data_IF_630152705748
#
_entry.id   IF_630152705748
#
_cell.length_a   1.000
_cell.length_b   1.000
_cell.length_c   1.000
_cell.angle_alpha   90.00
_cell.angle_beta   90.00
_cell.angle_gamma   90.00
#
_symmetry.space_group_name_H-M   'P 1'
#
loop_
_entity.id
_entity.type
_entity.pdbx_description
1 polymer ?
#
# COMPACT_ATOMS: atom_id res chain seq x y z
N UNK A 1 -4.46 8.87 33.46
CA UNK A 1 -4.31 9.82 34.84
C UNK A 1 -4.01 8.84 35.76
N UNK A 2 -2.69 8.66 36.19
CA UNK A 2 -1.94 7.80 36.93
C UNK A 2 -0.86 7.86 38.17
N UNK A 3 -0.95 8.67 38.84
CA UNK A 3 -0.69 8.46 40.03
C UNK A 3 0.08 9.83 40.21
N UNK A 4 0.01 11.05 40.49
CA UNK A 4 0.94 12.44 40.78
C UNK A 4 0.51 12.90 42.40
N UNK A 5 0.60 11.97 43.38
CA UNK A 5 0.55 11.95 44.51
C UNK A 5 1.47 10.89 45.33
N UNK A 6 3.11 11.88 45.19
CA UNK A 6 3.77 12.03 46.30
C UNK A 6 5.26 12.25 45.71
N UNK A 7 5.45 13.35 45.61
CA UNK A 7 6.59 14.48 45.28
C UNK A 7 6.88 15.83 45.69
N UNK A 8 6.10 16.09 46.98
CA UNK A 8 5.71 17.36 47.53
C UNK A 8 7.11 17.80 48.35
N UNK A 9 8.33 17.16 48.29
CA UNK A 9 9.67 17.12 48.98
C UNK A 9 10.24 18.46 48.32
N UNK A 10 10.72 18.98 49.43
CA UNK A 10 12.40 19.55 49.04
C UNK A 10 13.27 19.10 47.84
N UNK A 11 13.85 17.91 47.75
CA UNK A 11 14.35 17.19 46.93
C UNK A 11 13.73 17.75 45.52
N UNK A 12 12.11 17.52 44.96
CA UNK A 12 11.31 17.78 43.95
C UNK A 12 11.38 19.48 43.47
N UNK A 13 11.41 20.34 44.94
CA UNK A 13 11.32 21.48 44.71
C UNK A 13 13.19 22.07 44.12
N UNK A 14 14.16 21.32 44.63
CA UNK A 14 15.77 21.99 44.59
C UNK A 14 15.78 21.19 43.18
N UNK A 15 15.36 20.38 42.50
CA UNK A 15 15.08 19.86 41.22
C UNK A 15 14.53 20.93 40.20
N UNK A 16 13.35 20.72 40.28
CA UNK A 16 12.51 22.09 39.72
C UNK A 16 13.69 23.03 39.81
N UNK A 17 13.91 23.76 40.77
CA UNK A 17 14.57 25.28 40.78
C UNK A 17 16.22 25.16 40.31
N UNK A 18 16.59 24.09 40.04
CA UNK A 18 17.98 23.67 39.61
C UNK A 18 18.12 23.79 37.50
N UNK A 19 16.70 23.27 37.30
CA UNK A 19 16.55 22.59 36.21
C UNK A 19 15.76 24.73 35.33
N UNK A 20 15.25 25.03 36.23
CA UNK A 20 14.66 26.42 36.33
C UNK A 20 15.84 27.57 35.69
N UNK A 21 17.28 27.67 36.71
CA UNK A 21 18.23 28.08 36.51
C UNK A 21 19.00 27.39 35.39
N UNK A 22 19.14 26.71 35.01
CA UNK A 22 20.18 25.70 33.82
C UNK A 22 18.77 26.36 32.58
N UNK A 23 17.70 26.52 32.19
CA UNK A 23 16.69 26.93 31.44
C UNK A 23 17.24 28.70 31.48
N UNK A 24 17.52 29.38 32.26
CA UNK A 24 17.46 30.37 32.55
C UNK A 24 19.22 30.90 31.85
N UNK A 25 20.34 30.18 32.06
CA UNK A 25 21.49 30.14 31.84
C UNK A 25 21.37 29.56 30.11
N UNK A 26 20.61 28.90 29.39
CA UNK A 26 20.22 28.32 28.17
C UNK A 26 20.06 29.70 27.08
N UNK A 27 18.82 30.11 27.64
CA UNK A 27 17.87 31.22 27.16
C UNK A 27 19.07 32.23 26.87
N UNK A 28 19.67 32.90 27.80
CA UNK A 28 20.77 33.82 27.96
C UNK A 28 21.64 33.63 27.14
N UNK A 29 22.20 32.79 27.00
CA UNK A 29 23.34 32.25 25.94
C UNK A 29 22.81 32.26 24.52
N UNK A 30 21.46 31.47 23.85
CA UNK A 30 20.94 31.32 23.07
C UNK A 30 20.51 32.99 22.78
N UNK A 31 19.84 34.21 23.52
CA UNK A 31 19.82 35.03 23.20
C UNK A 31 21.16 36.07 22.93
N UNK A 32 22.20 35.44 23.23
CA UNK A 32 23.53 36.28 22.96
C UNK A 32 24.23 35.57 21.52
N UNK A 33 23.82 34.40 21.77
CA UNK A 33 24.13 33.67 20.58
C UNK A 33 23.55 34.01 18.90
N UNK A 34 21.88 34.72 19.30
CA UNK A 34 21.46 34.88 18.20
C UNK A 34 21.42 36.43 17.95
N UNK A 35 22.19 37.12 18.55
CA UNK A 35 22.37 38.71 18.75
C UNK A 35 23.73 38.64 18.36
N UNK A 36 24.94 37.80 18.15
CA UNK A 36 26.07 37.79 17.51
C UNK A 36 26.82 36.82 16.75
N UNK A 37 26.32 35.81 16.93
CA UNK A 37 26.50 35.03 15.79
C UNK A 37 25.63 35.47 13.83
N UNK A 38 26.39 35.90 13.03
CA UNK A 38 25.90 35.27 11.52
C UNK A 38 24.79 33.53 11.38
N UNK A 39 23.59 34.55 10.64
CA UNK A 39 22.80 33.57 10.61
C UNK A 39 23.36 31.68 10.04
N UNK A 40 24.64 31.60 9.18
CA UNK A 40 24.86 30.38 8.92
C UNK A 40 25.62 29.85 9.90
N UNK A 41 26.50 30.56 10.56
CA UNK A 41 27.24 30.08 12.11
C UNK A 41 25.91 29.15 13.13
N UNK A 42 24.43 30.05 12.82
CA UNK A 42 23.90 29.59 14.38
C UNK A 42 23.52 27.92 13.11
N UNK A 43 22.85 27.71 11.94
CA UNK A 43 22.62 26.74 11.11
C UNK A 43 23.48 25.30 11.47
N UNK A 44 25.05 25.59 11.32
CA UNK A 44 26.31 24.91 11.19
C UNK A 44 26.12 24.68 12.96
N UNK A 45 25.99 25.47 13.96
CA UNK A 45 25.50 24.62 15.21
C UNK A 45 24.72 23.69 15.78
N UNK A 46 23.54 24.16 14.97
CA UNK A 46 22.20 23.38 14.74
C UNK A 46 22.32 22.13 14.16
N UNK A 47 22.88 21.92 13.12
CA UNK A 47 22.93 21.20 12.54
C UNK A 47 23.95 19.73 13.14
N UNK A 48 24.99 20.43 13.74
CA UNK A 48 26.46 19.49 14.80
C UNK A 48 25.78 19.02 16.08
N UNK A 49 24.71 19.84 16.29
CA UNK A 49 24.07 19.36 17.74
C UNK A 49 23.22 18.44 16.79
N UNK A 50 22.43 18.74 15.99
CA UNK A 50 21.17 17.47 15.33
C UNK A 50 21.94 16.34 15.10
N UNK A 51 22.99 16.44 14.68
CA UNK A 51 23.94 15.22 13.85
C UNK A 51 24.19 14.55 15.61
N UNK A 52 24.89 15.28 16.40
CA UNK A 52 25.13 14.53 17.41
C UNK A 52 23.72 13.50 18.46
N UNK A 53 22.44 14.38 17.93
CA UNK A 53 21.25 13.87 18.67
C UNK A 53 21.12 12.43 17.84
N UNK A 54 21.38 12.72 16.32
CA UNK A 54 20.79 11.39 15.64
C UNK A 54 21.65 10.20 16.17
N UNK A 55 23.08 10.56 16.12
CA UNK A 55 24.05 9.25 16.37
C UNK A 55 23.54 8.61 17.56
N UNK A 56 23.01 9.13 18.38
CA UNK A 56 22.46 8.75 19.87
C UNK A 56 21.18 7.91 19.77
N UNK A 57 20.68 7.68 18.46
CA UNK A 57 19.10 7.34 18.59
C UNK A 57 19.45 5.71 17.96
N UNK A 58 18.78 5.00 18.01
CA UNK A 58 18.66 3.45 18.01
C UNK A 58 17.90 3.90 16.00
N UNK A 59 18.52 3.75 15.26
CA UNK A 59 18.06 3.43 13.76
C UNK A 59 17.92 1.98 13.36
N UNK A 60 16.95 1.76 12.87
CA UNK A 60 16.50 0.58 12.26
C UNK A 60 15.53 0.67 11.47
N UNK A 61 15.74 -0.12 9.97
CA UNK A 61 15.25 -0.36 8.97
C UNK A 61 14.34 -1.04 8.80
N UNK A 62 13.06 -0.75 8.30
CA UNK A 62 12.06 -1.72 8.07
C UNK A 62 11.35 -1.42 7.04
N UNK A 63 10.12 -2.10 6.76
CA UNK A 63 9.15 -2.05 5.66
C UNK A 63 7.48 -1.43 6.55
N UNK A 64 7.09 -0.81 5.49
CA UNK A 64 5.60 -0.26 5.89
C UNK A 64 4.61 -1.50 6.04
N UNK A 65 4.39 -1.64 7.21
CA UNK A 65 3.10 -2.67 7.28
C UNK A 65 1.91 -2.30 7.02
N UNK A 66 1.27 -1.34 6.12
CA UNK A 66 0.25 -0.54 5.92
C UNK A 66 -0.19 -1.52 4.11
N UNK A 67 -0.26 -0.80 3.54
CA UNK A 67 -0.29 -1.28 1.19
C UNK A 67 0.86 -2.15 1.12
N UNK A 68 0.47 -2.73 -0.08
CA UNK A 68 1.47 -3.48 -0.81
C UNK A 68 2.50 -3.13 -1.77
N UNK A 69 2.95 -1.87 -1.09
CA UNK A 69 3.71 -1.16 -1.98
C UNK A 69 4.61 -1.61 -1.48
N UNK A 70 5.10 -1.53 -0.22
CA UNK A 70 6.17 -2.32 0.15
C UNK A 70 7.63 -1.10 0.24
N UNK A 71 7.04 0.47 1.00
CA UNK A 71 7.93 1.28 1.19
C UNK A 71 9.12 1.07 2.41
N UNK A 72 10.32 0.80 2.00
CA UNK A 72 11.36 1.20 2.94
C UNK A 72 11.36 2.42 3.86
N UNK A 73 11.72 2.22 5.11
CA UNK A 73 12.11 3.67 6.07
C UNK A 73 12.76 3.33 7.12
N UNK A 74 13.55 3.96 7.85
CA UNK A 74 14.45 4.20 8.83
C UNK A 74 13.02 4.22 10.38
N UNK A 75 13.29 3.42 10.98
CA UNK A 75 12.83 4.44 12.40
C UNK A 75 13.65 4.82 13.14
N UNK A 76 13.64 5.49 13.63
CA UNK A 76 14.30 6.28 14.94
C UNK A 76 13.44 6.16 16.05
N UNK A 77 14.55 5.35 16.66
CA UNK A 77 13.59 4.91 18.52
C UNK A 77 14.53 5.51 19.41
N UNK A 78 14.28 5.90 20.57
CA UNK A 78 14.80 6.10 21.85
C UNK A 78 15.33 5.09 22.62
N UNK A 79 16.51 5.04 22.55
CA UNK A 79 17.30 3.82 23.06
C UNK A 79 16.98 2.79 24.56
N UNK A 80 16.45 3.90 25.59
CA UNK A 80 16.04 3.97 26.71
C UNK A 80 14.18 3.32 27.08
N UNK A 81 13.46 4.23 26.42
CA UNK A 81 12.48 4.42 26.23
C UNK A 81 11.67 3.60 25.34
N UNK A 82 11.98 2.86 24.46
CA UNK A 82 11.12 2.35 23.49
C UNK A 82 10.14 2.77 22.67
N UNK A 83 10.40 3.88 22.66
CA UNK A 83 9.28 4.64 22.23
C UNK A 83 10.18 5.13 20.39
N UNK A 84 9.18 4.69 19.15
CA UNK A 84 8.85 5.42 18.01
C UNK A 84 9.07 6.69 17.92
N UNK A 85 10.59 7.54 17.69
CA UNK A 85 10.36 9.01 17.87
C UNK A 85 10.17 9.79 16.54
N UNK A 86 10.81 8.93 15.51
CA UNK A 86 10.20 9.26 13.53
C UNK A 86 10.51 8.25 12.77
N UNK A 87 9.72 8.33 11.57
CA UNK A 87 10.17 7.30 10.55
C UNK A 87 10.28 8.63 9.19
N UNK A 88 11.46 8.13 8.47
CA UNK A 88 11.59 8.25 7.53
C UNK A 88 11.84 7.81 6.59
N UNK A 89 11.85 7.95 5.45
CA UNK A 89 12.60 7.04 3.88
C UNK A 89 13.79 6.78 4.63
N UNK A 90 14.16 5.28 4.02
CA UNK A 90 15.57 5.03 4.15
C UNK A 90 16.12 6.22 2.78
N UNK A 91 17.56 5.78 2.73
CA UNK A 91 18.48 5.95 1.74
C UNK A 91 17.93 5.38 0.25
N UNK A 92 17.90 6.29 -0.47
CA UNK A 92 17.58 6.04 -2.21
C UNK A 92 17.52 4.64 -2.70
N UNK A 93 18.95 4.40 -1.98
CA UNK A 93 19.62 3.00 -2.85
C UNK A 93 19.36 1.50 -2.37
N UNK A 94 18.61 1.53 -0.97
CA UNK A 94 17.96 0.41 -0.17
C UNK A 94 16.50 0.81 -0.32
N UNK A 95 15.98 1.44 -1.07
CA UNK A 95 14.52 2.10 -1.45
C UNK A 95 14.28 1.92 -2.96
N UNK A 96 14.25 0.74 -3.23
CA UNK A 96 13.96 0.79 -5.04
C UNK A 96 12.49 0.95 -5.37
N UNK A 97 11.14 0.39 -4.31
CA UNK A 97 9.99 0.93 -5.04
C UNK A 97 9.56 2.30 -4.48
N UNK A 98 10.23 3.06 -3.18
CA UNK A 98 9.33 3.89 -2.94
C UNK A 98 10.59 5.37 -2.91
N UNK A 99 11.95 5.38 -2.99
CA UNK A 99 13.17 6.20 -2.91
C UNK A 99 12.52 7.11 -1.60
N UNK A 100 12.76 8.29 -2.02
CA UNK A 100 11.94 9.45 -1.00
C UNK A 100 10.86 9.43 -0.66
N UNK A 101 9.90 8.93 -1.68
CA UNK A 101 8.14 9.54 -1.41
C UNK A 101 7.48 8.46 -0.47
N UNK A 102 6.94 8.63 0.20
CA UNK A 102 6.20 7.84 1.40
C UNK A 102 4.43 8.57 1.04
N UNK A 103 3.96 8.04 2.09
CA UNK A 103 2.91 8.54 2.35
C UNK A 103 1.99 8.67 3.76
N UNK A 104 0.70 9.48 4.14
CA UNK A 104 0.26 9.76 5.08
C UNK A 104 0.78 8.76 6.17
N UNK A 105 0.14 7.30 6.41
CA UNK A 105 -0.16 5.91 6.62
C UNK A 105 1.52 5.24 7.26
N UNK A 106 2.49 5.33 6.38
CA UNK A 106 3.76 5.07 6.46
C UNK A 106 4.70 5.99 7.37
N UNK A 107 4.35 6.90 7.32
CA UNK A 107 5.70 8.09 7.61
C UNK A 107 4.90 8.65 9.12
N UNK A 108 3.61 8.58 9.49
CA UNK A 108 2.94 9.29 10.24
C UNK A 108 1.82 8.45 11.78
N UNK A 109 1.68 7.43 10.84
CA UNK A 109 0.43 6.07 11.76
C UNK A 109 1.30 5.06 12.38
N UNK A 110 2.19 5.45 13.27
CA UNK A 110 2.65 4.24 13.85
C UNK A 110 2.19 4.64 15.29
N UNK A 111 1.80 5.59 15.82
CA UNK A 111 1.51 5.79 17.60
C UNK A 111 0.57 4.59 18.03
N UNK A 112 0.05 4.07 16.68
CA UNK A 112 -1.02 2.96 17.83
C UNK A 112 -0.24 1.81 18.35
N UNK A 113 1.46 1.61 17.93
CA UNK A 113 2.31 1.13 18.95
C UNK A 113 2.37 1.23 20.30
N UNK A 114 1.97 2.37 20.69
CA UNK A 114 2.21 3.02 22.16
C UNK A 114 0.93 3.59 22.49
N UNK A 115 -0.03 2.80 21.75
CA UNK A 115 -1.62 3.52 22.20
C UNK A 115 -2.03 2.94 23.78
N UNK A 116 -2.40 3.58 25.04
CA UNK A 116 -2.77 3.37 26.24
C UNK A 116 -4.50 1.68 25.81
N UNK A 117 -4.73 2.06 24.99
CA UNK A 117 -5.58 0.80 24.17
C UNK A 117 -5.34 -0.51 23.83
N UNK A 118 -4.35 -0.26 23.71
CA UNK A 118 -3.46 -1.69 23.18
C UNK A 118 -3.71 -2.98 24.24
N UNK A 119 -3.68 -4.14 23.74
CA UNK A 119 -3.40 -4.87 25.31
C UNK A 119 -2.24 -5.53 25.24
N UNK A 120 -1.75 -5.18 26.77
CA UNK A 120 -0.32 -6.08 26.59
C UNK A 120 -0.41 -7.77 27.01
N UNK A 121 -1.67 -8.00 27.81
CA UNK A 121 -2.06 -9.44 28.49
C UNK A 121 -3.01 -10.11 27.68
N UNK A 122 -2.93 -11.10 27.86
CA UNK A 122 -4.03 -12.26 27.17
C UNK A 122 -5.31 -11.87 27.95
N UNK A 123 -6.43 -12.25 27.83
CA UNK A 123 -7.76 -11.82 28.13
C UNK A 123 -8.06 -13.08 27.96
N UNK A 124 -9.11 -13.87 29.18
CA UNK A 124 -9.53 -15.29 29.04
C UNK A 124 -11.05 -14.50 29.39
N UNK A 125 -12.46 -15.37 28.93
CA UNK A 125 -13.46 -14.72 28.94
C UNK A 125 -14.07 -16.21 30.05
N UNK A 126 -14.61 -15.89 31.32
CA UNK A 126 -15.00 -16.51 32.42
C UNK A 126 -16.87 -15.83 32.50
N UNK A 127 -18.47 -16.45 32.45
CA UNK A 127 -19.54 -16.17 32.90
C UNK A 127 -19.67 -14.83 31.86
N UNK A 128 -19.16 -14.35 30.77
CA UNK A 128 -19.83 -13.77 29.90
C UNK A 128 -19.05 -12.43 30.02
N UNK A 129 -17.54 -12.54 30.54
CA UNK A 129 -17.00 -11.50 30.82
C UNK A 129 -15.49 -11.73 30.77
N UNK A 130 -14.60 -10.41 30.41
CA UNK A 130 -13.06 -10.27 30.18
C UNK A 130 -12.44 -10.46 31.71
N UNK A 131 -11.37 -11.33 31.51
CA UNK A 131 -10.44 -10.57 32.34
C UNK A 131 -8.49 -10.98 32.33
N UNK A 132 -8.09 -10.37 32.74
CA UNK A 132 -6.53 -10.81 32.33
C UNK A 132 -6.27 -12.20 32.78
N UNK A 133 -5.10 -12.73 32.12
CA UNK A 133 -4.33 -14.05 32.71
C UNK A 133 -3.49 -14.41 32.27
N UNK A 134 -2.74 -14.78 32.83
CA UNK A 134 -0.81 -15.49 32.27
C UNK A 134 -0.92 -16.33 30.97
N UNK A 135 0.18 -16.17 30.60
CA UNK A 135 0.67 -16.36 29.59
C UNK A 135 0.32 -17.93 29.40
N UNK A 136 0.61 -18.71 30.70
CA UNK A 136 0.49 -20.15 30.63
C UNK A 136 -0.81 -20.52 30.76
N UNK A 137 -1.49 -19.92 31.66
CA UNK A 137 -3.08 -20.25 31.50
C UNK A 137 -3.60 -19.94 30.60
N UNK A 138 -3.73 -19.17 29.65
CA UNK A 138 -4.25 -18.41 27.90
C UNK A 138 -3.97 -19.90 26.90
N UNK A 139 -2.65 -20.57 26.79
CA UNK A 139 -2.30 -21.35 26.24
C UNK A 139 -2.78 -22.74 26.37
N UNK A 140 -2.70 -23.31 27.76
CA UNK A 140 -2.82 -24.12 28.20
C UNK A 140 -4.91 -24.39 28.29
N UNK A 141 -5.78 -23.43 28.10
CA UNK A 141 -7.17 -23.64 27.67
C UNK A 141 -7.51 -23.35 26.40
N UNK A 142 -6.35 -23.03 25.42
CA UNK A 142 -6.24 -22.80 23.97
C UNK A 142 -5.83 -24.08 23.65
N UNK A 143 -5.09 -24.64 23.97
CA UNK A 143 -4.68 -26.41 24.20
C UNK A 143 -5.49 -27.23 24.61
N UNK A 144 -6.33 -27.00 25.59
CA UNK A 144 -7.40 -28.10 25.92
C UNK A 144 -8.77 -27.83 25.17
N UNK A 145 -9.00 -26.93 24.63
CA UNK A 145 -10.37 -26.34 23.88
C UNK A 145 -10.27 -26.52 22.93
N UNK A 146 -9.38 -26.28 22.11
CA UNK A 146 -8.68 -27.03 20.21
C UNK A 146 -8.71 -28.19 20.32
N UNK A 147 -7.69 -29.04 21.60
CA UNK A 147 -7.60 -30.78 21.10
C UNK A 147 -8.68 -31.39 21.85
N UNK A 148 -9.81 -31.25 22.61
CA UNK A 148 -10.79 -31.15 22.94
C UNK A 148 -12.27 -31.59 21.68
N UNK A 149 -12.18 -30.38 20.97
CA UNK A 149 -13.20 -29.80 20.03
C UNK A 149 -11.92 -31.20 18.44
N UNK A 150 -11.01 -31.43 18.91
CA UNK A 150 -10.34 -32.13 17.37
C UNK A 150 -10.40 -33.70 17.89
N UNK A 151 -10.41 -34.38 19.39
CA UNK A 151 -10.73 -35.11 19.33
C UNK A 151 -12.16 -35.76 19.45
N UNK A 152 -13.12 -34.80 20.14
CA UNK A 152 -14.78 -35.29 19.91
C UNK A 152 -15.32 -34.94 18.52
N UNK A 153 -14.35 -34.47 17.68
CA UNK A 153 -15.41 -34.05 16.12
C UNK A 153 -14.15 -34.20 15.26
N UNK A 154 -12.55 -34.14 15.10
CA UNK A 154 -12.11 -34.28 13.99
C UNK A 154 -11.50 -32.91 13.95
N UNK A 155 -10.33 -32.63 12.59
CA UNK A 155 -9.65 -31.65 12.78
C UNK A 155 -9.98 -30.57 11.95
N UNK A 156 -11.12 -31.35 10.89
CA UNK A 156 -12.03 -30.33 10.11
C UNK A 156 -12.72 -29.58 11.02
N UNK A 157 -13.71 -30.18 11.78
CA UNK A 157 -14.52 -29.26 12.91
C UNK A 157 -13.60 -27.66 13.15
N UNK A 158 -12.57 -27.72 12.87
CA UNK A 158 -11.44 -26.32 13.27
C UNK A 158 -11.01 -25.86 11.69
N UNK A 159 -10.44 -24.87 12.09
CA UNK A 159 -10.38 -23.64 10.83
C UNK A 159 -9.18 -22.75 11.96
N UNK A 160 -8.69 -21.85 11.07
CA UNK A 160 -7.55 -20.49 11.19
C UNK A 160 -7.46 -19.54 10.17
N UNK A 161 -7.31 -18.62 10.47
CA UNK A 161 -7.76 -17.01 9.78
C UNK A 161 -6.08 -16.42 9.87
N UNK A 162 -5.58 -16.98 8.99
CA UNK A 162 -4.28 -16.21 8.48
C UNK A 162 -4.19 -14.68 8.25
N UNK A 163 -3.21 -13.88 8.49
CA UNK A 163 -2.93 -12.47 8.65
C UNK A 163 -2.38 -11.98 7.51
N UNK A 164 -2.46 -10.92 6.51
CA UNK A 164 -1.82 -10.40 5.46
C UNK A 164 -1.06 -9.47 6.27
N UNK A 165 -1.19 -9.37 7.78
CA UNK A 165 -0.49 -8.48 8.52
C UNK A 165 0.70 -8.85 9.05
N UNK A 166 0.82 -9.81 9.05
CA UNK A 166 1.86 -10.94 9.73
C UNK A 166 2.75 -10.98 8.56
N UNK A 167 3.93 -11.41 9.23
CA UNK A 167 4.85 -11.97 8.14
C UNK A 167 4.98 -13.33 7.29
N UNK A 168 5.44 -13.34 6.35
CA UNK A 168 5.37 -14.88 5.93
C UNK A 168 5.94 -16.01 6.44
N UNK A 169 6.85 -15.47 7.37
CA UNK A 169 7.11 -16.99 8.34
C UNK A 169 6.19 -17.05 9.40
N UNK A 170 5.52 -16.04 10.16
CA UNK A 170 4.25 -16.58 10.76
C UNK A 170 3.32 -16.92 10.16
N UNK A 171 2.77 -16.51 8.57
CA UNK A 171 1.78 -17.29 8.15
C UNK A 171 2.02 -18.64 7.49
N UNK A 172 3.43 -19.15 7.08
CA UNK A 172 4.07 -20.62 7.18
C UNK A 172 3.98 -21.11 8.38
N UNK A 173 4.35 -20.51 9.54
CA UNK A 173 3.74 -20.93 11.07
C UNK A 173 2.43 -21.71 11.65
N UNK A 174 1.07 -20.60 10.60
CA UNK A 174 0.04 -20.89 10.78
C UNK A 174 -0.49 -21.96 10.33
N UNK A 175 -0.02 -21.91 9.07
CA UNK A 175 -0.62 -23.42 8.03
C UNK A 175 0.27 -24.80 8.37
N UNK A 176 1.28 -24.72 9.17
CA UNK A 176 1.80 -25.88 9.72
C UNK A 176 0.91 -25.86 10.88
N UNK A 177 0.76 -25.25 11.73
CA UNK A 177 -0.23 -25.54 12.46
C UNK A 177 -1.04 -26.09 12.07
N UNK A 178 -1.79 -25.12 11.51
CA UNK A 178 -3.50 -25.67 11.28
C UNK A 178 -2.95 -27.44 10.85
N UNK A 179 -2.28 -28.05 9.76
CA UNK A 179 -2.16 -29.01 8.78
C UNK A 179 -1.41 -29.84 10.22
N UNK A 180 -0.68 -29.55 10.63
CA UNK A 180 -0.08 -30.71 11.74
C UNK A 180 -0.29 -31.23 12.82
N UNK A 181 -0.67 -29.97 13.61
CA UNK A 181 -0.97 -30.00 15.26
C UNK A 181 -2.69 -29.70 15.22
N UNK A 182 -3.57 -29.17 14.21
CA UNK A 182 -5.04 -29.08 14.23
C UNK A 182 -5.72 -30.52 13.40
N UNK A 183 -4.75 -31.08 11.87
CA UNK A 183 -5.22 -31.93 11.64
C UNK A 183 -6.17 -31.24 10.46
N UNK A 184 -5.80 -30.05 9.75
CA UNK A 184 -6.98 -29.40 8.89
C UNK A 184 -6.27 -29.07 7.81
N UNK A 185 -7.30 -28.47 6.66
CA UNK A 185 -7.24 -27.64 5.50
C UNK A 185 -7.72 -26.24 5.79
N UNK A 186 -8.66 -26.41 6.98
CA UNK A 186 -9.49 -25.41 6.55
C UNK A 186 -8.50 -24.07 6.94
N UNK A 187 -7.70 -23.54 5.98
CA UNK A 187 -6.74 -21.73 6.20
C UNK A 187 -7.74 -21.06 5.83
N UNK A 188 -7.33 -19.96 5.94
CA UNK A 188 -8.05 -18.84 5.10
C UNK A 188 -7.25 -17.63 5.56
N UNK A 189 -7.12 -16.31 4.67
CA UNK A 189 -6.87 -14.73 5.15
C UNK A 189 -7.86 -13.97 3.97
N UNK A 190 -7.81 -12.48 4.13
CA UNK A 190 -7.91 -11.79 3.50
C UNK A 190 -7.87 -11.71 2.00
N UNK A 191 -6.81 -12.63 1.27
CA UNK A 191 -6.53 -12.41 0.09
C UNK A 191 -8.02 -13.45 -0.58
N UNK A 192 -8.64 -13.95 0.10
CA UNK A 192 -10.11 -14.56 -0.50
C UNK A 192 -11.10 -13.60 -0.78
N UNK A 193 -10.92 -12.31 -0.30
CA UNK A 193 -12.08 -11.07 -0.46
C UNK A 193 -11.44 -10.32 -1.68
N UNK A 194 -10.10 -10.02 -1.56
CA UNK A 194 -9.68 -8.85 -2.56
C UNK A 194 -8.97 -9.83 -3.76
N UNK A 195 -8.58 -10.50 -4.06
CA UNK A 195 -7.63 -11.18 -5.06
C UNK A 195 -8.01 -12.77 -5.46
N UNK A 196 -8.72 -13.38 -4.97
CA UNK A 196 -8.79 -14.82 -5.07
C UNK A 196 -9.41 -15.06 -6.58
N UNK A 197 -10.14 -14.15 -7.26
CA UNK A 197 -10.34 -14.14 -8.45
C UNK A 197 -8.99 -13.80 -9.56
N UNK A 198 -8.31 -13.00 -9.23
CA UNK A 198 -7.44 -12.10 -10.19
C UNK A 198 -6.56 -13.55 -9.98
N UNK A 199 -6.03 -14.04 -8.97
CA UNK A 199 -5.19 -15.53 -8.90
C UNK A 199 -5.35 -16.75 -9.71
N UNK A 200 -6.55 -16.80 -9.77
CA UNK A 200 -7.27 -17.63 -10.61
C UNK A 200 -7.25 -17.83 -11.88
N UNK A 201 -7.45 -16.45 -12.04
CA UNK A 201 -7.68 -15.64 -13.62
C UNK A 201 -6.25 -15.61 -14.02
N UNK A 202 -5.02 -15.20 -13.76
CA UNK A 202 -3.81 -15.22 -14.06
C UNK A 202 -3.08 -16.52 -14.29
N UNK A 203 -3.57 -17.44 -13.08
CA UNK A 203 -2.81 -18.84 -13.24
C UNK A 203 -3.30 -19.70 -14.08
N UNK A 204 -4.41 -19.18 -14.76
CA UNK A 204 -5.36 -19.86 -15.75
C UNK A 204 -5.04 -19.13 -17.51
N UNK A 205 -4.32 -18.03 -17.63
CA UNK A 205 -3.89 -17.20 -18.42
C UNK A 205 -2.31 -16.97 -18.78
N UNK A 206 -1.33 -16.93 -17.55
CA UNK A 206 -0.05 -16.60 -17.68
C UNK A 206 0.55 -17.81 -16.93
N UNK A 207 -0.60 -18.67 -16.19
CA UNK A 207 0.33 -19.76 -15.40
C UNK A 207 1.28 -19.25 -13.88
N UNK A 208 0.53 -18.13 -14.08
CA UNK A 208 1.15 -18.00 -11.79
C UNK A 208 -0.35 -16.87 -11.72
N UNK A 209 -0.47 -16.43 -10.53
CA UNK A 209 -1.29 -15.99 -9.95
C UNK A 209 -0.39 -14.54 -9.24
N UNK A 210 0.40 -14.02 -9.36
CA UNK A 210 1.05 -12.83 -9.38
C UNK A 210 0.68 -11.60 -9.98
N UNK A 211 1.39 -10.34 -10.15
CA UNK A 211 1.81 -9.32 -10.60
C UNK A 211 2.63 -9.57 -11.64
N UNK A 212 2.58 -9.35 -12.72
CA UNK A 212 3.76 -9.73 -14.05
C UNK A 212 5.14 -8.49 -14.31
N UNK A 213 4.68 -7.79 -13.83
CA UNK A 213 5.89 -6.13 -13.58
C UNK A 213 6.27 -5.62 -12.45
N UNK A 214 7.62 -5.09 -12.67
CA UNK A 214 7.84 -4.04 -11.97
C UNK A 214 7.97 -2.89 -11.56
N UNK A 215 8.09 -2.57 -10.92
CA UNK A 215 8.07 -0.87 -10.18
C UNK A 215 8.80 0.01 -11.51
N UNK A 216 9.96 -0.72 -11.97
CA UNK A 216 10.67 0.09 -13.35
C UNK A 216 9.92 0.17 -14.76
N UNK A 217 8.75 -0.91 -14.45
CA UNK A 217 7.75 -0.80 -15.60
C UNK A 217 6.54 0.01 -15.69
N UNK A 218 5.88 0.22 -14.18
CA UNK A 218 5.26 1.30 -14.20
C UNK A 218 5.89 3.17 -14.24
N UNK A 219 7.54 3.39 -14.33
CA UNK A 219 8.08 4.49 -14.42
C UNK A 219 7.94 4.62 -15.88
N UNK A 220 8.53 3.82 -16.83
CA UNK A 220 8.62 3.80 -18.37
C UNK A 220 7.41 3.40 -19.27
N UNK A 221 6.77 2.88 -18.82
CA UNK A 221 5.29 2.40 -19.88
C UNK A 221 5.03 3.88 -20.90
N UNK A 222 4.53 3.36 -22.27
CA UNK A 222 4.19 4.67 -23.31
C UNK A 222 2.47 4.69 -22.35
N UNK A 223 2.09 3.98 -22.20
CA UNK A 223 0.58 3.80 -21.40
C UNK A 223 0.28 3.32 -20.65
N UNK A 224 -1.40 3.69 -19.68
CA UNK A 224 -1.77 2.91 -19.08
C UNK A 224 -3.43 3.14 -19.17
N UNK A 225 -3.99 1.65 -18.83
CA UNK A 225 -5.01 1.47 -18.67
C UNK A 225 -5.42 1.21 -16.98
N UNK A 226 -5.93 2.10 -16.41
CA UNK A 226 -6.30 1.99 -14.67
C UNK A 226 -7.84 1.85 -15.25
N UNK A 227 -8.28 0.52 -14.56
CA UNK A 227 -9.59 0.01 -13.94
C UNK A 227 -9.69 -0.71 -12.90
N UNK A 228 -11.05 -0.10 -11.94
CA UNK A 228 -10.99 -1.12 -10.64
C UNK A 228 -9.98 -0.18 -9.44
N UNK A 229 -9.37 0.94 -9.61
CA UNK A 229 -8.48 1.15 -8.75
C UNK A 229 -8.34 3.00 -8.31
N UNK A 230 -8.43 3.24 -7.41
CA UNK A 230 -8.29 4.34 -6.66
C UNK A 230 -6.83 4.56 -6.27
N UNK A 231 -6.12 4.53 -7.05
CA UNK A 231 -4.08 4.32 -6.63
C UNK A 231 -3.98 5.18 -5.74
N UNK A 232 -4.70 6.57 -5.97
CA UNK A 232 -3.92 7.65 -5.48
C UNK A 232 -4.61 7.84 -3.80
N UNK A 233 -4.93 7.03 -3.14
CA UNK A 233 -5.60 6.51 -2.01
C UNK A 233 -5.40 5.58 -1.39
N UNK A 234 -5.16 4.41 -2.34
CA UNK A 234 -4.84 3.07 -1.69
C UNK A 234 -3.26 2.89 -2.36
N UNK A 235 -2.94 2.83 -3.26
CA UNK A 235 -1.16 3.16 -3.09
C UNK A 235 -0.89 4.63 -3.75
N UNK A 236 -0.42 5.47 -2.77
CA UNK A 236 0.10 6.85 -3.31
C UNK A 236 1.07 6.77 -3.78
N UNK A 237 2.52 5.92 -3.45
CA UNK A 237 3.48 6.29 -3.98
C UNK A 237 3.69 5.66 -5.48
N UNK A 238 2.67 4.45 -5.76
CA UNK A 238 2.69 3.97 -7.42
C UNK A 238 1.90 5.82 -8.16
N UNK A 239 0.83 5.54 -7.55
CA UNK A 239 0.09 6.71 -8.14
C UNK A 239 1.22 8.17 -8.13
N UNK A 240 2.20 8.19 -7.73
CA UNK A 240 2.90 9.33 -7.71
C UNK A 240 4.35 8.83 -9.05
N UNK A 241 4.36 7.70 -9.24
CA UNK A 241 5.15 7.91 -10.14
C UNK A 241 4.40 7.48 -11.80
N UNK A 242 3.18 7.17 -11.69
CA UNK A 242 2.11 6.90 -12.59
C UNK A 242 2.27 8.72 -12.84
N UNK A 243 1.81 9.50 -11.96
CA UNK A 243 1.83 10.95 -12.32
C UNK A 243 2.71 11.75 -12.71
N UNK A 244 4.06 11.61 -12.39
CA UNK A 244 6.00 11.60 -13.15
C UNK A 244 5.90 11.59 -14.93
N UNK A 245 4.92 9.78 -15.06
CA UNK A 245 5.84 9.29 -15.96
C UNK A 245 4.35 10.14 -16.91
N UNK A 246 3.19 9.77 -17.01
CA UNK A 246 2.04 11.02 -17.30
C UNK A 246 2.69 12.35 -17.73
N UNK A 247 3.37 13.04 -16.69
CA UNK A 247 3.72 14.74 -17.13
C UNK A 247 4.80 14.20 -18.33
N UNK A 248 6.03 13.49 -18.25
CA UNK A 248 7.05 13.28 -19.30
C UNK A 248 6.61 12.80 -20.82
N UNK A 249 5.13 12.63 -20.66
CA UNK A 249 4.48 12.14 -21.92
C UNK A 249 3.45 11.07 -22.17
N UNK A 250 3.12 10.15 -20.83
CA UNK A 250 2.39 8.92 -21.15
C UNK A 250 1.31 8.73 -21.25
N UNK A 251 0.65 8.77 -21.51
CA UNK A 251 -0.90 8.21 -21.80
C UNK A 251 -1.21 7.70 -20.71
N UNK A 252 -2.78 7.84 -19.96
CA UNK A 252 -3.26 7.48 -19.21
C UNK A 252 -4.72 7.60 -19.48
N UNK A 253 -5.51 6.50 -19.25
CA UNK A 253 -6.68 5.83 -19.64
C UNK A 253 -7.29 5.55 -18.60
N UNK A 254 -8.65 6.42 -17.83
CA UNK A 254 -8.75 6.02 -16.80
C UNK A 254 -10.46 5.33 -16.75
N UNK A 255 -10.62 4.23 -16.52
CA UNK A 255 -11.96 3.43 -16.22
C UNK A 255 -12.61 2.87 -15.36
N UNK A 256 -14.12 4.47 -14.49
CA UNK A 256 -14.48 4.01 -13.71
C UNK A 256 -15.81 4.65 -13.12
N UNK A 257 -16.53 3.78 -12.46
CA UNK A 257 -17.67 4.87 -12.10
C UNK A 257 -17.68 6.12 -11.72
N UNK A 258 -16.38 6.67 -10.65
CA UNK A 258 -16.52 7.43 -10.14
C UNK A 258 -15.11 7.97 -10.68
N UNK A 259 -14.73 9.57 -10.44
CA UNK A 259 -13.88 10.43 -11.18
C UNK A 259 -13.11 10.31 -10.08
N UNK A 260 -11.96 9.44 -10.20
CA UNK A 260 -11.06 9.44 -8.82
C UNK A 260 -10.14 10.35 -9.19
N UNK A 261 -9.16 10.49 -8.45
CA UNK A 261 -8.05 11.61 -8.66
C UNK A 261 -7.15 11.22 -9.68
N UNK A 262 -7.21 10.22 -9.89
CA UNK A 262 -6.13 9.61 -10.99
C UNK A 262 -6.61 10.25 -12.90
N UNK A 263 -7.91 10.40 -12.51
CA UNK A 263 -8.86 11.06 -14.01
C UNK A 263 -8.62 12.51 -13.81
N UNK A 264 -7.80 13.37 -13.23
CA UNK A 264 -7.58 14.62 -13.78
C UNK A 264 -6.58 14.53 -14.21
N UNK A 265 -5.64 13.55 -14.46
CA UNK A 265 -4.12 13.01 -15.09
C UNK A 265 -4.17 12.68 -16.16
N UNK A 266 -5.62 11.90 -16.39
CA UNK A 266 -5.95 10.63 -17.87
C UNK A 266 -5.98 11.82 -18.99
N UNK A 267 -5.47 11.35 -19.98
CA UNK A 267 -6.11 11.81 -21.91
C UNK A 267 -7.50 11.45 -21.66
N UNK A 268 -7.77 10.03 -20.95
CA UNK A 268 -8.84 9.59 -21.44
C UNK A 268 -9.91 9.26 -20.07
N UNK A 269 -11.12 9.75 -19.73
CA UNK A 269 -11.65 9.19 -18.26
C UNK A 269 -13.64 8.50 -18.67
N UNK A 270 -13.43 7.44 -19.11
CA UNK A 270 -14.69 6.82 -19.16
C UNK A 270 -15.23 6.25 -17.87
N UNK A 271 -16.25 7.17 -17.69
CA UNK A 271 -17.37 6.18 -16.35
C UNK A 271 -17.96 4.93 -17.13
N UNK A 272 -17.60 4.05 -16.11
CA UNK A 272 -18.28 2.59 -16.29
C UNK A 272 -19.51 2.74 -15.81
N UNK A 273 -20.50 1.71 -15.98
CA UNK A 273 -21.31 0.78 -15.15
C UNK A 273 -21.06 -0.08 -14.34
N UNK A 274 -21.09 -0.31 -13.21
CA UNK A 274 -20.30 -1.40 -12.11
C UNK A 274 -21.24 -2.50 -12.50
N UNK A 275 -19.74 -3.63 -12.60
CA UNK A 275 -20.56 -4.75 -13.25
C UNK A 275 -20.33 -4.89 -14.24
N UNK A 276 -20.57 -4.67 -15.55
CA UNK A 276 -20.01 -4.08 -16.62
C UNK A 276 -18.62 -4.00 -17.31
N UNK A 277 -17.55 -4.24 -16.49
CA UNK A 277 -16.79 -4.12 -17.34
C UNK A 277 -16.12 -5.07 -18.28
N UNK A 278 -16.30 -6.45 -17.73
CA UNK A 278 -15.98 -7.65 -19.56
C UNK A 278 -16.82 -6.49 -20.34
N UNK A 279 -17.93 -5.90 -20.70
CA UNK A 279 -18.09 -5.35 -21.94
C UNK A 279 -17.71 -5.05 -22.71
N UNK A 280 -16.66 -3.51 -22.51
CA UNK A 280 -15.63 -2.54 -22.97
C UNK A 280 -14.44 -3.01 -22.44
N UNK A 281 -13.64 -3.89 -21.62
CA UNK A 281 -12.63 -4.85 -22.39
C UNK A 281 -13.04 -5.64 -24.05
N UNK A 282 -13.94 -6.59 -23.40
CA UNK A 282 -14.40 -7.33 -24.96
C UNK A 282 -14.04 -6.42 -26.08
N UNK A 283 -15.06 -4.93 -26.00
CA UNK A 283 -15.16 -3.85 -26.73
C UNK A 283 -13.76 -4.02 -27.38
N UNK A 284 -12.66 -3.24 -26.68
CA UNK A 284 -11.29 -2.84 -26.92
C UNK A 284 -10.74 -4.29 -27.54
N UNK A 285 -10.61 -5.43 -26.94
CA UNK A 285 -10.23 -6.34 -28.09
C UNK A 285 -10.65 -6.73 -29.23
N UNK A 286 -11.82 -6.56 -29.36
CA UNK A 286 -12.87 -6.82 -30.70
C UNK A 286 -12.24 -5.33 -31.40
N UNK A 287 -12.09 -4.51 -31.21
CA UNK A 287 -11.34 -3.25 -31.70
C UNK A 287 -10.13 -3.56 -32.49
N UNK A 288 -8.91 -3.78 -31.61
CA UNK A 288 -7.65 -4.50 -31.82
C UNK A 288 -7.43 -5.64 -33.27
N UNK A 289 -8.12 -6.79 -32.84
CA UNK A 289 -8.29 -7.62 -33.66
C UNK A 289 -9.17 -7.45 -34.96
N UNK A 290 -10.02 -6.13 -35.18
CA UNK A 290 -10.58 -6.23 -36.57
C UNK A 290 -10.00 -4.93 -37.37
N UNK A 291 -8.77 -4.17 -36.62
CA UNK A 291 -8.57 -3.54 -37.05
C UNK A 291 -6.94 -3.75 -37.37
N UNK A 292 -5.77 -5.17 -36.89
CA UNK A 292 -4.91 -5.52 -37.03
C UNK A 292 -4.09 -4.89 -36.43
N UNK A 293 -4.36 -4.28 -34.84
CA UNK A 293 -3.93 -3.30 -33.84
C UNK A 293 -2.95 -4.27 -32.99
N UNK A 294 -2.62 -5.67 -33.18
CA UNK A 294 -2.19 -6.72 -32.18
C UNK A 294 -0.69 -6.85 -32.90
N UNK A 295 0.31 -7.39 -32.32
CA UNK A 295 1.29 -7.95 -32.71
C UNK A 295 1.15 -9.80 -32.91
N UNK A 296 1.11 -9.64 -34.47
CA UNK A 296 0.89 -11.02 -35.40
C UNK A 296 1.98 -12.18 -34.68
N UNK A 297 2.95 -11.78 -34.69
CA UNK A 297 4.54 -12.65 -34.49
C UNK A 297 3.85 -13.07 -32.88
N UNK A 298 3.77 -12.21 -31.90
CA UNK A 298 3.80 -12.59 -30.39
C UNK A 298 2.49 -13.78 -30.16
N UNK A 299 1.23 -13.01 -31.21
CA UNK A 299 0.51 -14.45 -30.83
C UNK A 299 0.35 -15.04 -31.44
N UNK A 300 0.86 -15.37 -32.36
CA UNK A 300 1.25 -16.76 -33.23
C UNK A 300 1.94 -17.45 -32.52
N UNK A 301 3.26 -16.93 -31.55
CA UNK A 301 4.56 -17.63 -31.46
C UNK A 301 4.17 -17.97 -29.85
N UNK A 302 3.76 -17.24 -29.18
CA UNK A 302 3.25 -16.82 -27.16
C UNK A 302 1.88 -17.73 -26.33
N UNK A 303 0.48 -17.33 -27.90
CA UNK A 303 -0.52 -17.51 -26.97
C UNK A 303 -0.91 -18.77 -27.74
N UNK A 304 -2.24 -18.99 -27.31
CA UNK A 304 -3.10 -20.11 -27.84
C UNK A 304 -4.32 -19.83 -27.96
N UNK A 305 -5.60 -20.06 -28.85
CA UNK A 305 -7.31 -20.00 -28.56
C UNK A 305 -7.42 -18.41 -29.30
N UNK A 306 -6.59 -17.90 -30.10
CA UNK A 306 -6.80 -16.79 -30.79
C UNK A 306 -8.04 -16.89 -31.42
N UNK A 307 -8.51 -17.56 -32.43
CA UNK A 307 -9.62 -17.58 -33.27
C UNK A 307 -10.75 -17.86 -32.40
N UNK A 308 -10.54 -18.63 -31.16
CA UNK A 308 -11.79 -18.75 -30.20
C UNK A 308 -12.17 -17.58 -29.46
N UNK A 309 -11.03 -16.44 -29.09
CA UNK A 309 -10.90 -15.07 -28.77
C UNK A 309 -11.42 -14.25 -29.98
N UNK A 310 -11.45 -14.20 -30.81
CA UNK A 310 -11.60 -13.61 -32.33
C UNK A 310 -13.20 -13.83 -32.14
N UNK A 311 -13.97 -14.90 -32.33
CA UNK A 311 -14.89 -15.08 -32.28
C UNK A 311 -15.63 -14.50 -31.26
N UNK A 312 -15.33 -15.17 -30.16
CA UNK A 312 -16.24 -14.74 -28.45
C UNK A 312 -16.13 -13.08 -28.42
N UNK A 313 -15.67 -12.27 -29.17
CA UNK A 313 -15.29 -10.38 -29.10
C UNK A 313 -16.33 -10.41 -29.88
N UNK A 314 -16.85 -10.73 -30.99
CA UNK A 314 -17.43 -10.69 -32.30
C UNK A 314 -19.03 -9.86 -31.64
N UNK A 315 -19.88 -10.37 -30.69
CA UNK A 315 -20.80 -9.74 -30.16
C UNK A 315 -20.67 -7.99 -29.54
N UNK A 316 -19.79 -7.85 -28.73
CA UNK A 316 -19.29 -6.67 -28.18
C UNK A 316 -18.85 -5.47 -29.73
N UNK A 317 -20.11 -5.34 -30.40
CA UNK A 317 -19.86 -3.58 -30.65
C UNK A 317 -19.98 -2.45 -30.15
N UNK A 318 -19.92 -1.22 -30.72
CA UNK A 318 -19.78 0.00 -30.25
C UNK A 318 -21.14 0.04 -29.55
N UNK A 319 -22.23 -0.56 -30.18
CA UNK A 319 -23.63 -0.11 -29.33
C UNK A 319 -23.98 -0.60 -28.21
N UNK A 320 -23.50 -1.92 -28.54
CA UNK A 320 -23.72 -3.15 -27.17
C UNK A 320 -22.20 -2.69 -26.31
N UNK A 321 -21.56 -2.10 -26.32
CA UNK A 321 -20.86 -2.03 -25.42
C UNK A 321 -21.27 -0.68 -24.79
N UNK A 322 -22.09 0.19 -25.08
CA UNK A 322 -22.36 1.27 -25.01
C UNK A 322 -23.45 1.32 -23.83
N UNK A 323 -24.87 0.47 -24.49
CA UNK A 323 -25.71 -0.53 -24.01
C UNK A 323 -25.67 -0.93 -22.45
N UNK A 324 -24.36 -2.00 -22.76
CA UNK A 324 -23.87 -2.71 -20.92
C UNK A 324 -23.47 -2.00 -19.92
N UNK A 325 -22.12 -1.26 -20.51
CA UNK A 325 -21.07 -0.57 -20.12
C UNK A 325 -21.54 0.75 -19.74
N UNK A 326 -22.24 1.33 -20.66
CA UNK A 326 -22.69 3.09 -20.73
C UNK A 326 -21.33 3.43 -20.94
N UNK A 327 -20.03 3.10 -21.20
CA UNK A 327 -19.12 3.49 -22.10
C UNK A 327 -19.86 3.61 -23.60
N UNK A 328 -18.86 5.09 -23.93
CA UNK A 328 -19.95 5.79 -25.11
C UNK A 328 -19.47 4.74 -26.52
N UNK A 329 -20.02 4.33 -27.71
CA UNK A 329 -19.59 3.97 -29.01
C UNK A 329 -18.61 4.91 -29.00
N UNK A 330 -18.60 6.55 -29.36
CA UNK A 330 -18.28 7.66 -30.11
C UNK A 330 -17.40 8.94 -29.21
N UNK A 331 -15.95 9.05 -29.58
CA UNK A 331 -15.93 10.18 -28.35
C UNK A 331 -14.86 11.15 -28.84
N UNK A 332 -14.78 12.35 -28.17
CA UNK A 332 -13.66 13.31 -28.63
C UNK A 332 -12.79 13.52 -27.61
N UNK A 333 -11.85 13.88 -27.49
CA UNK A 333 -10.46 13.55 -27.17
C UNK A 333 -10.55 14.77 -25.74
N UNK A 334 -10.31 14.47 -24.42
CA UNK A 334 -9.85 15.24 -23.69
C UNK A 334 -8.96 16.53 -23.91
N UNK A 335 -9.21 17.45 -23.79
CA UNK A 335 -8.43 18.64 -24.05
C UNK A 335 -8.06 19.06 -22.49
N UNK A 336 -6.89 19.08 -22.09
CA UNK A 336 -6.30 19.99 -21.00
C UNK A 336 -6.64 20.70 -20.93
N UNK A 337 -7.63 21.07 -19.08
CA UNK A 337 -8.06 21.97 -18.94
C UNK A 337 -9.34 22.66 -18.81
N UNK A 338 -10.25 21.47 -19.60
CA UNK A 338 -11.80 21.48 -19.39
C UNK A 338 -12.53 21.06 -17.86
N UNK A 339 -12.80 22.11 -17.08
CA UNK A 339 -13.16 21.54 -15.67
C UNK A 339 -14.94 21.34 -16.21
N UNK A 340 -15.56 21.51 -17.10
CA UNK A 340 -17.06 21.28 -17.21
C UNK A 340 -16.95 20.16 -18.71
N UNK A 341 -16.70 18.78 -18.54
CA UNK A 341 -17.63 18.55 -19.87
C UNK A 341 -17.60 16.63 -19.63
N UNK A 342 -19.17 16.28 -19.78
CA UNK A 342 -19.05 14.40 -19.51
C UNK A 342 -18.18 13.77 -20.54
N UNK A 343 -17.70 12.46 -19.73
CA UNK A 343 -17.66 11.31 -20.15
C UNK A 343 -17.56 11.23 -21.88
N UNK A 344 -16.34 10.49 -22.30
CA UNK A 344 -17.00 9.93 -23.63
C UNK A 344 -15.13 8.99 -23.83
N UNK A 345 -15.48 7.67 -24.47
CA UNK A 345 -14.21 6.82 -24.93
C UNK A 345 -13.96 6.86 -26.66
N UNK A 346 -12.56 7.39 -26.93
CA UNK A 346 -12.26 7.49 -27.80
C UNK A 346 -11.51 5.77 -27.89
N UNK A 347 -11.65 5.21 -29.09
CA UNK A 347 -10.73 4.16 -29.14
C UNK A 347 -10.02 4.04 -30.21
N UNK A 348 -9.15 5.42 -29.80
CA UNK A 348 -8.01 5.62 -30.93
C UNK A 348 -6.62 5.58 -30.29
N UNK A 349 -6.39 4.01 -29.84
CA UNK A 349 -4.99 3.38 -29.89
C UNK A 349 -3.96 4.42 -31.01
N UNK A 350 -4.08 5.74 -30.98
CA UNK A 350 -3.02 6.21 -32.15
C UNK A 350 -2.11 6.04 -31.18
N UNK A 351 -1.33 5.23 -30.63
CA UNK A 351 0.45 4.91 -30.21
C UNK A 351 0.70 5.61 -31.71
N UNK A 352 1.15 7.01 -31.54
CA UNK A 352 2.45 7.13 -32.15
C UNK A 352 3.47 6.15 -32.69
N UNK A 353 3.28 5.80 -34.00
CA UNK A 353 4.92 4.91 -34.31
C UNK A 353 6.59 5.97 -34.74
N UNK A 354 6.43 7.13 -33.89
CA UNK A 354 7.56 8.00 -34.56
C UNK A 354 8.17 8.26 -32.88
N UNK A 355 8.87 7.35 -32.25
CA UNK A 355 10.15 7.57 -31.93
C UNK A 355 11.19 7.08 -31.86
N UNK A 356 11.83 6.64 -33.32
CA UNK A 356 13.16 6.09 -33.16
C UNK A 356 14.08 6.63 -32.46
N UNK A 357 14.41 4.88 -31.50
CA UNK A 357 15.77 5.28 -30.73
C UNK A 357 16.63 5.60 -31.36
N UNK A 358 16.81 6.63 -31.79
CA UNK A 358 18.49 7.01 -31.68
C UNK A 358 19.04 7.17 -30.40
N UNK A 359 19.92 6.61 -29.85
CA UNK A 359 20.23 6.15 -28.80
C UNK A 359 21.86 6.09 -29.35
N UNK A 360 22.82 7.19 -29.15
CA UNK A 360 24.09 7.13 -29.56
C UNK A 360 24.89 6.26 -28.56
#
# INVERSE_FOLDING_TARGET
MSDDEDSDGVASYMQRAKQQALQNVEHVAEGVAAGSLPEGKLFEIAEAVGDRQLEELNVVDTTCGYCAVGCRFDLYADPDEEEVLAVRPTDAEDAPVNGISTCVKGKFSYDFVSSDDRLEQPLVKVDGEFREASWAEALDRVADGLGSIRDEHGGEALGVIASSKATNEENYLMGKFARQVLGTNNVDNCNRLCHSSTVAALAQVVGYGAASVAMEDIEETDAYLLTGSNTTEAHPVIATRIKQNVRDGAELMVFDPRRIQMAEYATQYSRTRPGYDIAWINGITRYVIENDLYDEAFVDERTTGFEALREAVQPFTPERVEELSGVPARGDRLRRGDARGGRHLCLRLDARPDRTLERD
#
